data_IF_490515414105
#
_entry.id   IF_490515414105
#
_cell.length_a   1.000
_cell.length_b   1.000
_cell.length_c   1.000
_cell.angle_alpha   90.00
_cell.angle_beta   90.00
_cell.angle_gamma   90.00
#
_symmetry.space_group_name_H-M   'P 1'
#
loop_
_entity.id
_entity.type
_entity.pdbx_description
1 polymer ?
#
# COMPACT_ATOMS: atom_id res chain seq x y z
N UNK A 1 -9.59 -13.93 -8.43
CA UNK A 1 -10.32 -14.18 -7.06
C UNK A 1 -9.79 -15.09 -6.15
N UNK A 2 -8.95 -14.49 -4.86
CA UNK A 2 -8.78 -15.14 -4.32
C UNK A 2 -9.28 -14.52 -2.62
N UNK A 3 -10.26 -15.74 -1.89
CA UNK A 3 -10.45 -15.57 -0.56
C UNK A 3 -9.06 -15.76 0.60
N UNK A 4 -8.54 -14.42 1.37
CA UNK A 4 -8.12 -14.75 2.66
C UNK A 4 -9.29 -15.44 3.30
N UNK A 5 -8.90 -16.31 3.77
CA UNK A 5 -9.64 -16.56 5.11
C UNK A 5 -8.90 -16.34 5.72
N UNK A 6 -8.42 -15.83 7.23
CA UNK A 6 -7.78 -15.79 7.96
C UNK A 6 -8.49 -15.30 9.17
N UNK A 7 -8.92 -16.52 9.70
CA UNK A 7 -8.84 -16.64 11.58
C UNK A 7 -9.87 -18.54 11.56
N UNK A 8 -8.90 -18.98 12.09
CA UNK A 8 -9.22 -19.88 12.49
C UNK A 8 -8.70 -19.63 13.87
N UNK A 9 -9.90 -20.04 14.24
CA UNK A 9 -9.52 -20.45 16.00
C UNK A 9 -9.75 -21.08 16.25
N UNK A 10 -8.28 -21.62 17.04
CA UNK A 10 -7.97 -22.47 17.39
C UNK A 10 -8.87 -22.98 18.56
N UNK A 11 -9.36 -24.69 18.54
CA UNK A 11 -10.01 -24.77 19.56
C UNK A 11 -9.42 -25.56 20.74
N UNK A 12 -10.07 -24.95 22.16
CA UNK A 12 -9.89 -24.28 23.21
C UNK A 12 -10.16 -26.01 23.45
N UNK A 13 -8.51 -26.94 23.74
CA UNK A 13 -9.26 -28.29 24.06
C UNK A 13 -8.69 -28.06 25.56
N UNK A 14 -9.68 -28.07 26.52
CA UNK A 14 -9.27 -28.49 27.93
C UNK A 14 -9.63 -29.94 28.14
N UNK A 15 -8.35 -30.99 27.92
CA UNK A 15 -7.74 -31.86 28.53
C UNK A 15 -7.00 -32.20 29.50
N UNK A 16 -7.38 -31.91 30.82
CA UNK A 16 -6.35 -32.14 32.04
C UNK A 16 -5.95 -33.89 31.77
N UNK A 17 -5.28 -33.78 31.01
CA UNK A 17 -3.68 -35.46 30.90
C UNK A 17 -2.78 -35.08 31.90
N UNK A 18 -3.41 -35.17 33.84
CA UNK A 18 -2.25 -35.49 34.59
C UNK A 18 -1.11 -36.23 33.82
N UNK A 19 -0.42 -36.35 32.74
CA UNK A 19 1.07 -37.32 32.48
C UNK A 19 2.20 -37.18 34.17
N UNK A 20 1.93 -38.46 34.17
CA UNK A 20 2.74 -38.75 35.34
C UNK A 20 4.39 -38.88 34.52
N UNK A 21 4.99 -37.83 35.33
CA UNK A 21 6.28 -37.72 35.00
C UNK A 21 6.78 -39.07 35.21
N UNK A 22 7.05 -39.93 34.04
CA UNK A 22 8.29 -40.96 34.41
C UNK A 22 10.03 -40.65 34.06
N UNK A 23 10.42 -40.57 35.55
CA UNK A 23 12.04 -40.28 35.41
C UNK A 23 12.92 -41.08 34.62
N UNK A 24 12.81 -41.50 33.08
CA UNK A 24 13.51 -41.74 31.78
C UNK A 24 14.02 -40.93 30.90
N UNK A 25 15.20 -41.06 31.06
CA UNK A 25 16.49 -40.15 30.92
C UNK A 25 16.07 -39.90 29.00
N UNK A 26 15.32 -38.68 28.53
CA UNK A 26 15.12 -38.15 27.42
C UNK A 26 16.12 -37.95 26.76
N UNK A 27 16.65 -38.62 25.58
CA UNK A 27 17.96 -38.89 24.32
C UNK A 27 17.93 -37.17 24.39
N UNK A 28 19.09 -36.48 24.81
CA UNK A 28 19.43 -35.21 24.96
C UNK A 28 19.61 -34.34 23.64
N UNK A 29 19.92 -35.45 22.61
CA UNK A 29 20.02 -35.32 21.04
C UNK A 29 18.12 -34.76 20.38
N UNK A 30 17.46 -35.72 20.57
CA UNK A 30 16.10 -35.60 20.51
C UNK A 30 15.36 -33.90 21.01
N UNK A 31 15.55 -34.27 22.20
CA UNK A 31 15.18 -32.61 22.81
C UNK A 31 15.81 -31.51 22.18
N UNK A 32 17.51 -31.58 21.74
CA UNK A 32 18.09 -30.94 20.90
C UNK A 32 17.18 -30.34 19.58
N UNK A 33 16.99 -31.58 18.89
CA UNK A 33 16.48 -31.47 17.57
C UNK A 33 14.73 -30.65 17.53
N UNK A 34 14.36 -30.91 18.95
CA UNK A 34 12.98 -30.40 19.32
C UNK A 34 13.34 -29.29 19.53
N UNK A 35 14.09 -28.87 20.04
CA UNK A 35 13.67 -27.03 20.72
C UNK A 35 14.43 -26.51 19.50
N UNK A 36 15.92 -27.01 18.38
CA UNK A 36 16.10 -26.49 17.00
C UNK A 36 14.92 -26.21 15.92
N UNK A 37 14.10 -27.34 15.91
CA UNK A 37 13.26 -27.26 15.29
C UNK A 37 12.18 -26.12 15.42
N UNK A 38 11.11 -26.09 16.75
CA UNK A 38 10.52 -24.94 17.11
C UNK A 38 11.19 -23.81 17.30
N UNK A 39 12.48 -23.42 17.53
CA UNK A 39 13.22 -22.11 17.02
C UNK A 39 13.15 -21.71 15.60
N UNK A 40 13.61 -22.84 14.95
CA UNK A 40 13.26 -22.23 13.62
C UNK A 40 12.32 -22.08 12.98
N UNK A 41 10.75 -22.93 13.27
CA UNK A 41 9.29 -22.71 13.38
C UNK A 41 8.95 -21.30 13.20
N UNK A 42 9.69 -20.91 14.69
CA UNK A 42 9.38 -19.22 15.25
C UNK A 42 9.73 -18.51 14.01
N UNK A 43 11.07 -18.54 13.73
CA UNK A 43 11.88 -17.80 12.62
C UNK A 43 11.02 -17.91 11.10
N UNK A 44 10.69 -18.83 10.92
CA UNK A 44 9.71 -18.67 9.31
C UNK A 44 8.71 -18.28 9.53
N UNK A 45 7.87 -18.45 10.54
CA UNK A 45 6.70 -17.94 10.75
C UNK A 45 6.88 -16.17 11.23
N UNK A 46 7.43 -15.57 12.11
CA UNK A 46 8.43 -14.23 11.92
C UNK A 46 8.42 -13.47 10.67
N UNK A 47 9.51 -14.17 9.90
CA UNK A 47 9.49 -13.84 8.83
C UNK A 47 8.91 -13.64 7.72
N UNK A 48 7.98 -14.82 7.48
CA UNK A 48 6.62 -14.65 6.86
C UNK A 48 5.14 -13.03 7.55
N UNK A 49 5.11 -12.96 8.60
CA UNK A 49 4.67 -12.10 8.96
C UNK A 49 5.03 -10.84 8.87
N UNK A 50 6.88 -10.45 8.69
CA UNK A 50 6.89 -9.37 8.33
C UNK A 50 7.01 -9.09 6.42
N UNK A 51 7.11 -9.78 5.93
CA UNK A 51 6.75 -9.43 4.79
C UNK A 51 5.61 -9.64 4.31
N UNK A 52 4.34 -10.17 5.23
CA UNK A 52 2.92 -9.00 4.71
C UNK A 52 3.15 -7.81 5.40
N UNK A 53 3.37 -7.54 6.27
CA UNK A 53 3.81 -5.95 6.52
C UNK A 53 4.15 -4.99 5.82
N UNK A 54 5.64 -5.67 5.70
CA UNK A 54 6.25 -4.88 4.44
C UNK A 54 5.32 -4.50 3.25
N UNK A 55 4.60 -5.55 2.41
CA UNK A 55 3.64 -5.42 1.42
C UNK A 55 2.71 -4.46 1.77
N UNK A 56 1.93 -4.86 3.06
CA UNK A 56 0.93 -3.29 3.22
C UNK A 56 1.51 -2.28 3.31
N UNK A 57 2.34 -2.18 3.87
CA UNK A 57 3.39 -0.67 3.96
C UNK A 57 3.89 -0.25 2.22
N UNK A 58 4.07 -1.02 1.50
CA UNK A 58 4.12 -0.73 0.05
C UNK A 58 2.70 -0.18 -0.70
N UNK A 59 1.64 -1.18 -0.39
CA UNK A 59 0.32 -0.72 -1.06
C UNK A 59 -0.01 0.46 -0.75
N UNK A 60 0.03 0.88 0.95
CA UNK A 60 -0.01 1.97 1.43
C UNK A 60 0.39 3.22 1.21
N UNK A 61 2.28 2.90 0.44
CA UNK A 61 2.76 3.95 0.08
C UNK A 61 2.46 4.42 -1.23
N UNK A 62 2.26 3.52 -2.23
CA UNK A 62 1.76 3.33 -3.60
C UNK A 62 0.46 4.22 -4.12
N UNK A 63 -0.37 3.72 -3.01
CA UNK A 63 -1.75 4.41 -3.05
C UNK A 63 -1.60 5.82 -2.45
N UNK A 64 -0.80 6.60 -1.96
CA UNK A 64 -0.44 7.42 -1.30
C UNK A 64 0.17 8.40 -2.33
N UNK A 65 1.15 7.60 -2.92
CA UNK A 65 1.98 8.50 -4.27
C UNK A 65 0.89 8.71 -5.42
N UNK A 66 0.12 7.60 -5.49
CA UNK A 66 -0.81 7.67 -6.73
C UNK A 66 -1.46 9.04 -6.49
N UNK A 67 -2.37 9.58 -4.88
CA UNK A 67 -3.15 10.50 -5.35
C UNK A 67 -1.96 11.37 -5.55
N UNK A 68 -1.13 11.83 -4.71
CA UNK A 68 0.15 12.81 -5.11
C UNK A 68 0.30 13.50 -6.05
N UNK A 69 0.56 12.17 -7.19
CA UNK A 69 1.01 12.76 -8.29
C UNK A 69 -0.17 13.01 -9.25
N UNK A 70 -1.39 12.54 -9.21
CA UNK A 70 -2.85 12.70 -9.66
C UNK A 70 -2.97 14.51 -9.25
N UNK A 71 -2.59 14.51 -8.25
CA UNK A 71 -3.68 15.94 -7.38
C UNK A 71 -2.35 17.21 -7.75
N UNK A 72 -1.31 16.89 -7.39
CA UNK A 72 -0.35 18.04 -7.77
C UNK A 72 -0.22 18.67 -8.80
N UNK A 73 0.33 19.91 -8.72
CA UNK A 73 0.53 20.89 -9.89
C UNK A 73 1.87 21.44 -9.88
N UNK A 74 2.87 21.22 -10.65
CA UNK A 74 4.29 21.92 -10.20
C UNK A 74 4.53 23.08 -11.84
N UNK A 75 5.50 23.74 -11.58
CA UNK A 75 5.83 25.06 -12.30
C UNK A 75 6.67 24.29 -13.12
N UNK A 76 7.38 22.79 -12.81
CA UNK A 76 8.35 22.08 -13.52
C UNK A 76 7.82 21.30 -14.20
N UNK A 77 7.70 21.68 -16.23
CA UNK A 77 7.25 21.17 -16.95
C UNK A 77 7.58 19.54 -17.08
N UNK A 78 8.76 19.10 -16.42
CA UNK A 78 8.94 17.62 -16.72
C UNK A 78 8.84 17.15 -15.77
N UNK A 79 8.63 17.36 -14.22
CA UNK A 79 8.61 16.76 -13.15
C UNK A 79 7.04 16.57 -13.03
N UNK A 80 5.90 17.78 -13.88
CA UNK A 80 4.65 17.17 -14.11
C UNK A 80 4.44 16.29 -15.43
N UNK A 81 5.01 15.89 -16.06
CA UNK A 81 5.19 14.77 -17.10
C UNK A 81 5.56 13.31 -16.47
N UNK A 82 6.39 13.23 -15.74
CA UNK A 82 7.35 12.69 -15.12
C UNK A 82 5.96 11.55 -13.62
N UNK A 83 5.30 12.45 -13.26
CA UNK A 83 4.31 12.28 -12.71
C UNK A 83 3.09 11.78 -13.13
N UNK A 84 2.50 12.41 -14.27
CA UNK A 84 1.53 11.68 -14.72
C UNK A 84 1.94 10.59 -15.44
N UNK A 85 2.98 10.52 -16.24
CA UNK A 85 3.65 9.40 -16.69
C UNK A 85 3.74 8.06 -15.76
N UNK A 86 3.86 8.57 -14.09
CA UNK A 86 3.95 6.98 -13.25
C UNK A 86 2.72 6.91 -13.01
N UNK A 87 1.70 7.67 -12.99
CA UNK A 87 0.34 7.24 -12.19
C UNK A 87 -0.21 6.49 -13.40
N UNK A 88 0.53 7.00 -14.75
CA UNK A 88 -0.38 5.85 -16.08
C UNK A 88 -0.18 4.27 -15.55
N UNK A 89 1.06 4.27 -15.24
CA UNK A 89 1.31 2.64 -14.73
C UNK A 89 0.59 2.35 -13.97
N UNK A 90 -0.03 2.79 -13.07
CA UNK A 90 -1.21 2.26 -11.83
C UNK A 90 -2.51 2.74 -12.20
N UNK A 91 -3.19 2.71 -13.42
CA UNK A 91 -4.50 3.25 -13.95
C UNK A 91 -4.32 1.76 -14.78
N UNK A 92 -5.69 1.40 -14.71
CA UNK A 92 -6.23 0.19 -14.88
C UNK A 92 -7.42 0.38 -15.31
N UNK A 93 -8.30 -0.59 -16.46
CA UNK A 93 -9.56 -0.58 -16.98
C UNK A 93 -10.04 0.68 -17.43
N UNK A 94 -10.88 1.10 -16.48
CA UNK A 94 -12.39 2.39 -16.85
C UNK A 94 -11.29 3.51 -15.85
N UNK A 95 -10.58 3.36 -15.06
CA UNK A 95 -10.02 4.52 -14.27
C UNK A 95 -9.35 5.17 -15.06
N UNK A 96 -8.38 4.82 -16.30
CA UNK A 96 -7.71 5.32 -17.17
C UNK A 96 -8.54 6.68 -18.04
N UNK A 97 -9.81 5.89 -18.50
CA UNK A 97 -10.91 6.95 -18.91
C UNK A 97 -11.15 8.01 -18.06
N UNK A 98 -11.17 7.97 -16.62
CA UNK A 98 -11.73 8.73 -15.49
C UNK A 98 -10.79 9.92 -15.64
N UNK A 99 -9.65 8.96 -15.53
CA UNK A 99 -8.21 10.38 -15.08
C UNK A 99 -8.15 11.30 -16.62
N UNK A 100 -8.44 10.77 -17.79
CA UNK A 100 -8.80 11.84 -19.04
C UNK A 100 -9.30 12.25 -18.91
N UNK A 101 -10.46 12.49 -19.18
CA UNK A 101 -11.41 13.27 -18.68
C UNK A 101 -11.43 14.54 -17.31
N UNK A 102 -10.79 13.95 -16.58
CA UNK A 102 -10.61 14.67 -15.17
C UNK A 102 -9.22 15.61 -16.15
N UNK A 103 -8.45 15.09 -16.51
CA UNK A 103 -6.85 16.06 -17.02
C UNK A 103 -7.76 17.14 -17.89
N UNK A 104 -8.84 16.81 -19.06
CA UNK A 104 -9.02 17.34 -19.96
C UNK A 104 -9.74 18.72 -19.39
N UNK A 105 -10.37 18.61 -18.09
CA UNK A 105 -11.35 19.42 -17.36
C UNK A 105 -10.21 20.12 -16.30
N UNK A 106 -8.97 19.60 -15.81
CA UNK A 106 -8.38 20.22 -14.90
C UNK A 106 -6.68 20.39 -15.58
N UNK A 107 -6.90 20.88 -16.61
CA UNK A 107 -5.20 20.64 -17.06
C UNK A 107 -4.06 20.88 -15.97
N UNK A 108 -2.97 20.36 -15.80
CA UNK A 108 -2.23 20.94 -14.63
C UNK A 108 -1.28 21.87 -15.25
N UNK A 109 -1.08 21.86 -16.63
CA UNK A 109 0.16 22.74 -17.37
C UNK A 109 -0.37 24.12 -17.64
N UNK A 110 -1.92 24.22 -17.81
CA UNK A 110 -2.90 25.46 -17.99
C UNK A 110 -3.06 25.85 -16.40
N UNK A 111 -3.04 25.80 -15.45
CA UNK A 111 -3.48 25.47 -13.80
C UNK A 111 -2.22 26.47 -13.55
N UNK A 112 -0.57 25.86 -13.90
CA UNK A 112 0.23 26.02 -13.34
C UNK A 112 1.01 27.66 -14.48
N UNK A 113 0.12 27.54 -15.57
CA UNK A 113 0.24 28.82 -16.05
C UNK A 113 -0.80 30.32 -15.97
N UNK A 114 -1.63 29.60 -15.41
CA UNK A 114 -1.98 30.54 -14.63
C UNK A 114 -1.69 31.32 -13.07
N UNK A 115 -0.43 30.79 -12.50
CA UNK A 115 0.14 31.32 -11.39
C UNK A 115 -0.12 30.33 -10.07
N UNK A 116 -0.73 29.35 -10.25
CA UNK A 116 -1.16 28.37 -9.14
C UNK A 116 -0.21 26.95 -9.06
N UNK A 117 0.11 26.82 -7.81
CA UNK A 117 0.92 25.52 -8.02
C UNK A 117 -0.21 24.62 -6.76
N UNK A 118 -0.44 23.33 -6.63
CA UNK A 118 -1.02 22.74 -5.89
C UNK A 118 -0.25 21.51 -5.62
N UNK A 119 0.15 21.85 -3.85
CA UNK A 119 0.69 20.98 -3.07
C UNK A 119 -0.23 20.17 -2.60
N UNK A 120 -0.06 18.88 -2.46
CA UNK A 120 -0.82 17.67 -1.78
C UNK A 120 0.19 17.07 -0.89
N UNK A 121 -0.78 16.91 0.23
CA UNK A 121 -0.32 17.00 1.86
C UNK A 121 -1.35 15.32 2.37
N UNK A 122 -0.84 14.27 2.20
CA UNK A 122 -1.84 12.98 2.57
C UNK A 122 -1.53 12.76 4.28
N UNK A 123 -2.73 13.14 4.54
CA UNK A 123 -3.03 12.84 6.09
C UNK A 123 -3.02 11.23 6.62
N UNK A 124 -2.41 10.71 6.97
CA UNK A 124 -1.63 9.56 7.28
C UNK A 124 -1.65 8.72 6.70
N UNK A 125 -2.05 7.41 7.83
CA UNK A 125 -2.10 6.30 6.08
C UNK A 125 -3.50 6.07 5.28
N UNK A 126 -3.20 5.51 4.26
CA UNK A 126 -4.20 4.81 3.70
C UNK A 126 -4.99 3.42 4.54
N UNK A 127 -6.48 3.61 4.90
CA UNK A 127 -7.02 2.97 5.91
C UNK A 127 -7.54 1.86 4.98
N UNK A 128 -7.41 0.69 5.13
CA UNK A 128 -8.16 -0.31 4.59
C UNK A 128 -9.70 -0.45 4.73
N UNK A 129 -10.50 -0.42 3.89
CA UNK A 129 -11.87 0.15 4.26
C UNK A 129 -12.86 -1.98 3.73
N UNK A 130 -11.90 -2.34 2.49
CA UNK A 130 -12.19 -3.82 2.55
C UNK A 130 -11.09 -4.92 1.88
N UNK A 131 -11.31 -5.51 1.73
CA UNK A 131 -9.90 -6.37 0.85
C UNK A 131 -8.76 -5.60 -0.36
N UNK A 132 -10.09 -4.57 -0.72
CA UNK A 132 -9.49 -4.19 -2.20
C UNK A 132 -9.51 -2.64 -1.87
N UNK A 133 -10.27 -2.44 -0.70
CA UNK A 133 -10.20 -0.49 -1.09
C UNK A 133 -9.98 0.24 0.13
N UNK A 134 -9.35 1.48 0.46
CA UNK A 134 -8.55 1.93 0.94
C UNK A 134 -9.20 3.37 1.21
N UNK A 135 -9.22 3.86 2.00
CA UNK A 135 -9.80 5.17 2.35
C UNK A 135 -8.88 6.06 2.36
N UNK A 136 -8.50 6.94 1.16
CA UNK A 136 -7.29 8.44 1.53
C UNK A 136 -7.64 9.31 1.96
N UNK A 137 -7.26 10.09 2.49
CA UNK A 137 -7.57 11.78 3.36
C UNK A 137 -5.82 12.11 2.95
N UNK A 138 -6.46 13.69 2.27
CA UNK A 138 -5.28 14.65 2.22
C UNK A 138 -5.91 16.02 2.25
N UNK A 139 -4.55 17.31 1.70
CA UNK A 139 -4.92 18.18 1.98
C UNK A 139 -4.10 18.87 0.64
N UNK A 140 -5.24 19.45 0.11
CA UNK A 140 -4.65 20.33 -1.01
C UNK A 140 -4.42 21.60 -1.03
N UNK A 141 -2.65 22.35 -0.68
CA UNK A 141 -2.73 23.65 -0.61
C UNK A 141 -2.41 24.50 -1.78
N UNK A 142 -3.53 25.36 -2.49
CA UNK A 142 -2.76 26.03 -3.92
C UNK A 142 -2.51 27.00 -3.25
N UNK A 143 -1.08 27.13 -3.94
CA UNK A 143 -0.14 28.64 -3.83
C UNK A 143 0.39 29.28 -5.37
N UNK A 144 0.96 30.90 -5.05
CA UNK A 144 1.21 31.53 -6.02
C UNK A 144 2.72 31.12 -6.49
N UNK A 145 3.11 31.59 -7.49
CA UNK A 145 4.40 31.30 -7.69
C UNK A 145 5.43 31.83 -6.92
N UNK A 146 4.89 33.08 -6.14
CA UNK A 146 5.39 34.18 -4.82
C UNK A 146 5.31 33.17 -3.90
N UNK A 147 4.78 31.84 -3.43
CA UNK A 147 4.65 31.15 -2.47
C UNK A 147 3.19 31.61 -1.38
N UNK A 148 2.54 32.41 -1.88
CA UNK A 148 1.31 33.00 -0.88
C UNK A 148 0.34 31.76 -1.33
N UNK A 149 -0.14 31.53 0.21
CA UNK A 149 -1.16 30.69 0.24
C UNK A 149 -2.21 31.54 -0.09
N UNK A 150 -3.33 30.91 -1.15
CA UNK A 150 -4.19 31.14 -1.80
C UNK A 150 -5.93 30.31 -1.47
N UNK A 151 -5.12 29.04 -1.44
CA UNK A 151 -6.13 28.44 -0.69
C UNK A 151 -6.12 26.87 -0.24
N UNK A 152 -6.94 26.55 0.65
CA UNK A 152 -6.70 24.73 1.52
C UNK A 152 -7.69 24.25 1.34
N UNK A 153 -7.58 23.23 1.29
CA UNK A 153 -9.05 22.07 1.10
C UNK A 153 -9.01 20.33 1.60
N UNK A 154 -9.28 20.08 2.74
CA UNK A 154 -9.33 18.78 2.94
C UNK A 154 -10.38 17.82 2.05
N UNK A 155 -9.69 16.53 1.79
CA UNK A 155 -10.50 16.04 0.62
C UNK A 155 -10.21 14.24 1.32
N UNK A 156 -11.56 13.60 0.78
CA UNK A 156 -11.41 12.48 0.79
C UNK A 156 -11.77 11.53 -0.34
N UNK A 157 -11.07 10.52 -0.36
CA UNK A 157 -11.54 9.32 -1.66
C UNK A 157 -11.79 7.88 -1.05
N UNK A 158 -11.83 6.72 -1.73
CA UNK A 158 -11.80 5.62 -1.44
C UNK A 158 -11.61 5.33 -3.50
N UNK A 159 -10.36 4.57 -2.62
CA UNK A 159 -9.45 4.08 -4.20
C UNK A 159 -9.12 2.53 -3.68
N UNK A 160 -9.76 2.11 -4.86
CA UNK A 160 -10.16 0.73 -5.28
C UNK A 160 -8.98 0.22 -5.97
N UNK A 161 -8.19 -0.88 -5.64
CA UNK A 161 -6.81 -1.48 -5.72
C UNK A 161 -7.00 -2.90 -6.64
N UNK A 162 -6.70 -3.22 -8.19
CA UNK A 162 -6.41 -4.61 -8.54
C UNK A 162 -5.02 -4.88 -8.74
N UNK A 163 -4.63 -6.61 -7.94
CA UNK A 163 -3.14 -6.36 -7.62
C UNK A 163 -2.95 -7.75 -8.90
N UNK A 164 -2.42 -7.49 -10.29
CA UNK A 164 -2.53 -8.16 -11.26
C UNK A 164 -0.98 -8.62 -11.11
N UNK A 165 -0.32 -9.37 -11.29
CA UNK A 165 0.86 -10.15 -11.45
C UNK A 165 1.71 -9.80 -12.75
N UNK A 166 2.84 -8.86 -12.53
CA UNK A 166 3.04 -8.56 -14.28
C UNK A 166 3.92 -9.60 -15.33
N UNK A 167 3.65 -9.64 -16.36
CA UNK A 167 3.85 -10.91 -16.65
C UNK A 167 5.36 -10.46 -17.73
N UNK A 168 6.08 -9.10 -17.63
CA UNK A 168 6.90 -8.79 -18.44
C UNK A 168 8.11 -7.68 -17.44
N UNK A 169 9.05 -7.92 -17.67
CA UNK A 169 10.01 -7.46 -16.41
C UNK A 169 10.21 -5.71 -16.33
N UNK A 170 9.49 -4.89 -17.50
CA UNK A 170 9.77 -3.80 -17.52
C UNK A 170 8.94 -3.08 -16.82
N UNK A 171 7.43 -3.81 -16.61
CA UNK A 171 6.26 -3.24 -15.52
C UNK A 171 6.53 -3.66 -14.85
N UNK A 172 6.67 -4.96 -14.20
CA UNK A 172 7.32 -5.03 -12.89
C UNK A 172 8.65 -4.16 -11.88
N UNK A 173 9.48 -3.47 -12.77
CA UNK A 173 10.35 -2.22 -12.33
C UNK A 173 9.40 -1.00 -12.23
N UNK A 174 8.42 -0.73 -12.72
CA UNK A 174 7.35 0.53 -12.46
C UNK A 174 5.88 0.15 -12.05
N UNK A 175 5.78 -0.90 -11.78
CA UNK A 175 4.75 -1.35 -11.25
C UNK A 175 4.11 -2.47 -10.60
N UNK A 176 5.23 -2.78 -9.70
CA UNK A 176 5.81 -4.23 -9.00
C UNK A 176 4.07 -4.70 -8.56
N UNK A 177 3.47 -4.52 -8.50
CA UNK A 177 1.38 -4.57 -8.41
C UNK A 177 0.29 -4.95 -9.60
N UNK A 178 1.53 -4.58 -10.82
CA UNK A 178 0.58 -5.17 -12.11
C UNK A 178 -0.61 -3.89 -12.25
#
# INVERSE_FOLDING_TARGET
MVALSFFKTKPENTATAQATASPGGGNPYLNGREEWLERYGSYISRAAQWRMVAFFCLIQAEIAACISNWRTVTADVELQQKMIERLSFFMAGSAKGVLREWYEANNPYEIAKSGKLVHVEIKGLPLPVSSDSYRVEWVETVRSHAGVLLDSHAYEATVTIQINPPTVDAVLLRNPGG
#
